data_IF_944524674686
#
_entry.id   IF_944524674686
#
_cell.length_a   1.000
_cell.length_b   1.000
_cell.length_c   1.000
_cell.angle_alpha   90.00
_cell.angle_beta   90.00
_cell.angle_gamma   90.00
#
_symmetry.space_group_name_H-M   'P 1'
#
loop_
_entity.id
_entity.type
_entity.pdbx_description
1 polymer ?
#
# COMPACT_ATOMS: atom_id res chain seq x y z
N UNK A 1 45.96 67.19 34.80
CA UNK A 1 46.86 66.41 34.98
C UNK A 1 46.74 65.49 34.25
N UNK A 2 47.65 64.92 33.76
CA UNK A 2 47.11 63.41 32.87
C UNK A 2 47.64 62.86 34.14
N UNK A 3 45.93 61.12 33.48
CA UNK A 3 45.93 60.46 34.72
C UNK A 3 46.96 59.23 34.63
N UNK A 4 47.61 58.88 35.36
CA UNK A 4 48.79 57.62 35.38
C UNK A 4 48.05 56.45 35.18
N UNK A 5 49.10 55.40 33.82
CA UNK A 5 48.46 54.30 33.50
C UNK A 5 48.89 53.34 34.74
N UNK A 6 47.89 52.39 34.78
CA UNK A 6 47.86 51.14 35.68
C UNK A 6 48.22 49.88 35.16
N UNK A 7 48.82 49.14 35.60
CA UNK A 7 48.67 47.66 34.87
C UNK A 7 48.25 46.65 36.08
N UNK A 8 46.98 46.21 36.13
CA UNK A 8 46.41 45.03 37.19
C UNK A 8 46.93 43.62 36.80
N UNK A 9 47.15 43.01 37.79
CA UNK A 9 47.24 41.41 37.35
C UNK A 9 45.80 40.13 37.85
N UNK A 10 45.33 39.48 37.07
CA UNK A 10 44.30 38.60 37.23
C UNK A 10 44.40 37.21 37.34
N UNK A 11 45.90 36.68 37.40
CA UNK A 11 46.58 35.50 37.30
C UNK A 11 47.17 35.06 38.52
N UNK A 12 47.40 33.56 38.86
CA UNK A 12 48.10 33.32 39.98
C UNK A 12 48.74 34.00 41.43
N UNK A 13 50.21 33.88 41.57
CA UNK A 13 50.49 34.38 42.90
C UNK A 13 50.45 36.24 42.92
N UNK A 14 50.26 36.82 41.90
CA UNK A 14 50.03 38.46 41.18
C UNK A 14 48.58 39.48 41.28
N UNK A 15 47.51 37.87 41.80
CA UNK A 15 46.56 38.45 41.33
C UNK A 15 45.99 39.70 42.29
N UNK A 16 45.37 40.87 41.79
CA UNK A 16 45.03 41.78 42.55
C UNK A 16 46.27 43.04 42.77
N UNK A 17 47.52 42.78 42.71
CA UNK A 17 48.94 43.51 42.30
C UNK A 17 48.16 44.55 40.94
N UNK A 18 48.61 45.61 41.42
CA UNK A 18 48.57 47.19 40.53
C UNK A 18 49.18 48.04 40.73
N UNK A 19 50.32 47.86 39.54
CA UNK A 19 51.51 48.41 39.23
C UNK A 19 51.04 50.19 38.60
N UNK A 20 52.11 50.94 38.98
CA UNK A 20 52.06 51.65 38.36
C UNK A 20 52.95 52.22 37.08
N UNK A 21 52.47 52.76 35.64
CA UNK A 21 53.37 52.68 34.12
C UNK A 21 54.01 53.77 34.49
N UNK A 22 54.59 53.89 34.92
CA UNK A 22 55.79 55.65 35.31
C UNK A 22 56.47 56.12 34.09
N UNK A 23 56.22 56.54 32.61
CA UNK A 23 57.18 56.54 31.65
C UNK A 23 57.51 54.84 31.07
N UNK A 24 58.35 53.99 31.75
CA UNK A 24 58.58 52.61 31.21
C UNK A 24 58.17 52.06 32.44
N UNK A 25 57.79 50.23 32.40
CA UNK A 25 57.78 49.12 33.74
C UNK A 25 58.24 48.52 32.42
N UNK A 26 58.97 47.79 33.51
CA UNK A 26 59.56 46.36 32.53
C UNK A 26 59.45 45.32 33.60
N UNK A 27 58.84 44.07 32.98
CA UNK A 27 59.12 42.66 33.32
C UNK A 27 59.84 41.55 33.25
N UNK A 28 60.07 41.12 33.75
CA UNK A 28 61.60 40.08 33.63
C UNK A 28 61.17 38.82 34.02
N UNK A 29 61.71 37.81 33.70
CA UNK A 29 61.65 36.41 34.14
C UNK A 29 62.65 36.15 35.58
N UNK A 30 63.77 36.66 35.29
CA UNK A 30 64.70 36.78 35.87
C UNK A 30 64.54 37.13 37.31
N UNK A 31 64.60 36.40 38.94
CA UNK A 31 64.44 36.83 40.01
C UNK A 31 65.37 37.84 40.73
N UNK A 32 66.41 37.81 40.16
CA UNK A 32 67.30 39.09 40.50
C UNK A 32 67.54 40.50 40.12
N UNK A 33 66.06 41.46 40.14
CA UNK A 33 65.98 42.46 39.72
C UNK A 33 66.22 43.29 40.89
N UNK A 34 66.95 44.63 40.70
CA UNK A 34 67.19 45.53 41.82
C UNK A 34 66.76 46.79 41.79
N UNK A 35 66.09 46.93 40.28
CA UNK A 35 66.04 48.23 39.81
C UNK A 35 64.43 48.62 39.87
N UNK A 36 64.14 49.83 40.15
CA UNK A 36 62.62 50.23 41.14
C UNK A 36 61.68 49.99 39.63
N UNK A 37 61.93 50.51 38.34
CA UNK A 37 61.18 50.18 37.27
C UNK A 37 60.85 48.73 36.94
N UNK A 38 61.49 47.37 37.10
CA UNK A 38 61.90 45.82 36.55
C UNK A 38 61.09 45.32 37.92
N UNK A 39 60.12 44.81 37.40
CA UNK A 39 59.50 43.86 38.27
C UNK A 39 59.65 42.09 37.97
N UNK A 40 60.39 41.39 38.52
CA UNK A 40 60.72 40.19 38.69
C UNK A 40 58.98 39.21 38.36
N UNK A 41 58.80 38.51 37.47
CA UNK A 41 57.81 37.81 37.33
C UNK A 41 58.03 36.19 37.14
N UNK A 42 59.16 35.49 37.50
CA UNK A 42 59.59 34.43 37.29
C UNK A 42 58.94 32.81 37.19
N UNK A 43 57.55 33.33 37.72
CA UNK A 43 56.87 32.18 37.67
C UNK A 43 55.66 32.23 36.49
N UNK A 44 56.01 32.87 35.75
CA UNK A 44 55.32 33.07 34.45
C UNK A 44 56.22 33.44 33.44
N UNK A 45 56.94 34.06 33.04
CA UNK A 45 57.80 34.49 32.43
C UNK A 45 59.08 33.61 32.59
N UNK A 46 60.08 33.29 31.24
CA UNK A 46 61.46 32.75 31.07
C UNK A 46 62.41 33.65 31.45
N UNK A 47 63.86 33.23 32.31
CA UNK A 47 64.46 34.42 32.71
C UNK A 47 64.84 34.98 31.29
N UNK A 48 65.06 34.84 29.96
CA UNK A 48 65.12 35.46 28.95
C UNK A 48 64.12 36.30 28.54
N UNK A 49 62.97 36.23 29.08
CA UNK A 49 61.85 37.08 28.85
C UNK A 49 61.68 38.19 29.35
N UNK A 50 61.79 39.59 28.59
CA UNK A 50 61.23 40.39 28.61
C UNK A 50 60.09 41.22 27.94
N UNK A 51 59.35 41.95 29.12
CA UNK A 51 57.80 42.27 28.63
C UNK A 51 57.85 44.03 29.59
N UNK A 52 58.83 45.05 27.83
CA UNK A 52 59.14 46.44 28.34
C UNK A 52 57.41 47.13 27.80
N UNK A 53 56.59 48.12 28.64
CA UNK A 53 56.13 48.84 28.70
C UNK A 53 56.26 50.15 28.90
N UNK A 54 55.35 51.07 27.63
CA UNK A 54 55.84 52.36 27.79
C UNK A 54 54.89 52.92 27.29
N UNK A 55 54.49 54.05 27.90
CA UNK A 55 53.59 55.32 27.68
C UNK A 55 54.45 55.86 26.46
N UNK A 56 53.64 56.01 25.36
CA UNK A 56 53.71 56.89 24.12
C UNK A 56 52.62 57.65 23.76
N UNK A 57 52.58 58.78 23.68
CA UNK A 57 51.57 59.70 23.00
C UNK A 57 50.12 59.31 23.42
N UNK A 58 50.30 59.11 24.76
CA UNK A 58 49.29 59.10 25.82
C UNK A 58 48.51 57.24 25.48
N UNK A 59 49.19 56.42 25.09
CA UNK A 59 48.90 54.82 24.86
C UNK A 59 49.93 54.43 25.48
N UNK A 60 49.83 53.43 25.81
CA UNK A 60 50.46 52.42 26.51
C UNK A 60 50.76 51.01 25.25
N UNK A 61 52.51 51.03 25.22
CA UNK A 61 52.54 50.33 23.95
C UNK A 61 53.17 48.96 24.83
N UNK A 62 53.66 47.69 24.06
CA UNK A 62 54.04 46.48 25.03
C UNK A 62 54.91 46.11 23.94
N UNK A 63 56.03 45.71 23.88
CA UNK A 63 57.17 44.83 23.43
C UNK A 63 57.77 44.19 24.54
N UNK A 64 57.78 42.55 23.22
CA UNK A 64 58.05 41.17 24.21
C UNK A 64 56.66 40.36 24.67
N UNK A 65 55.56 40.72 24.38
CA UNK A 65 54.21 40.41 24.13
C UNK A 65 53.93 39.40 23.06
N UNK A 66 54.61 40.03 21.83
CA UNK A 66 54.68 39.26 20.28
C UNK A 66 55.75 39.79 19.61
N UNK A 67 55.92 38.84 18.40
CA UNK A 67 57.08 39.56 17.33
C UNK A 67 56.98 40.74 17.27
N UNK A 68 55.99 41.64 17.44
CA UNK A 68 55.80 42.81 17.03
C UNK A 68 55.58 43.98 18.02
N UNK A 69 55.70 45.37 18.06
CA UNK A 69 55.07 46.19 19.19
C UNK A 69 53.60 46.28 19.35
N UNK A 70 53.34 46.00 20.24
CA UNK A 70 51.73 45.75 20.46
C UNK A 70 50.93 47.01 21.09
N UNK A 71 50.03 47.79 20.61
CA UNK A 71 49.43 49.19 21.59
C UNK A 71 48.49 48.41 22.49
N UNK A 72 48.54 48.74 23.65
CA UNK A 72 47.25 48.01 24.59
C UNK A 72 46.32 48.70 24.52
N UNK A 73 45.09 48.15 24.40
CA UNK A 73 43.63 48.92 24.48
C UNK A 73 43.04 49.22 26.10
N UNK A 74 42.67 50.24 26.77
CA UNK A 74 42.23 50.40 28.08
C UNK A 74 41.87 49.95 28.31
N UNK A 75 41.53 48.98 29.58
CA UNK A 75 40.71 47.99 29.65
C UNK A 75 40.19 46.52 29.54
N UNK A 76 40.98 46.55 27.93
CA UNK A 76 41.29 44.99 27.68
C UNK A 76 42.34 44.12 28.51
N UNK A 77 42.05 42.98 28.50
CA UNK A 77 42.61 41.83 29.46
C UNK A 77 43.39 41.03 28.20
N UNK A 78 44.16 41.22 28.74
CA UNK A 78 45.55 40.42 27.59
C UNK A 78 45.94 39.20 28.55
N UNK A 79 46.22 38.23 27.74
CA UNK A 79 46.84 36.65 28.33
C UNK A 79 48.21 36.60 27.52
N UNK A 80 49.18 35.86 28.74
CA UNK A 80 50.54 35.90 27.58
C UNK A 80 51.24 34.39 28.72
N UNK A 81 51.68 33.63 27.74
CA UNK A 81 51.73 32.44 28.84
C UNK A 81 51.66 32.20 30.29
N UNK A 82 50.20 32.12 30.34
CA UNK A 82 49.47 32.20 31.96
C UNK A 82 49.40 33.35 32.55
N UNK A 83 49.94 34.33 32.59
CA UNK A 83 49.62 35.90 33.36
C UNK A 83 48.20 36.84 32.51
N UNK A 84 47.64 37.22 33.02
CA UNK A 84 46.66 38.07 32.56
C UNK A 84 46.44 39.08 33.65
N UNK A 85 46.49 40.37 32.26
CA UNK A 85 46.59 41.31 32.51
C UNK A 85 45.72 42.58 32.29
N UNK A 86 45.85 43.98 32.71
CA UNK A 86 44.93 44.95 31.71
C UNK A 86 45.63 46.16 32.44
N UNK A 87 45.41 46.88 31.19
CA UNK A 87 46.44 48.59 31.87
C UNK A 87 44.86 49.26 31.68
N UNK A 88 44.83 50.11 32.62
CA UNK A 88 44.03 51.30 32.38
C UNK A 88 44.26 52.24 33.43
N UNK A 89 43.60 53.62 32.84
CA UNK A 89 44.22 54.98 33.45
C UNK A 89 43.55 54.86 35.11
N UNK A 90 44.27 55.49 35.93
CA UNK A 90 43.99 55.98 37.06
C UNK A 90 42.29 56.34 37.40
N UNK A 91 41.65 55.83 38.56
CA UNK A 91 40.17 56.19 38.50
C UNK A 91 39.32 55.23 37.25
N UNK A 92 39.57 54.92 36.44
CA UNK A 92 38.92 54.42 35.20
C UNK A 92 38.79 53.02 34.67
N UNK A 93 39.38 52.19 36.17
CA UNK A 93 39.42 50.73 36.01
C UNK A 93 37.90 49.95 35.80
N UNK A 94 38.11 49.47 34.63
CA UNK A 94 36.72 48.74 34.07
C UNK A 94 36.75 47.75 33.07
N UNK A 95 37.59 46.73 33.65
CA UNK A 95 38.13 45.21 33.12
C UNK A 95 36.95 44.59 32.34
N UNK A 96 37.37 44.34 31.06
CA UNK A 96 36.27 43.64 30.72
C UNK A 96 36.22 41.68 30.65
N UNK A 97 36.11 41.68 32.01
CA UNK A 97 36.12 40.53 32.34
C UNK A 97 34.96 39.26 32.04
N UNK A 98 33.84 39.97 31.29
CA UNK A 98 33.04 38.76 30.94
C UNK A 98 33.04 38.62 29.82
N UNK A 99 33.62 39.18 28.89
CA UNK A 99 33.97 39.09 27.46
C UNK A 99 34.96 37.95 27.81
N UNK A 100 36.19 38.12 28.30
CA UNK A 100 37.24 37.41 28.39
C UNK A 100 36.81 36.06 29.08
N UNK A 101 36.19 35.53 30.01
CA UNK A 101 35.48 34.47 30.32
C UNK A 101 34.56 33.96 29.45
N UNK A 102 33.71 34.72 28.34
CA UNK A 102 32.69 33.99 27.69
C UNK A 102 33.99 33.15 26.56
N UNK A 103 35.26 33.94 25.89
CA UNK A 103 35.83 33.90 24.69
C UNK A 103 36.30 32.45 25.39
N UNK A 104 36.90 32.22 26.97
CA UNK A 104 37.63 31.64 27.80
C UNK A 104 37.03 29.79 27.49
N UNK A 105 35.27 29.83 27.84
CA UNK A 105 34.56 28.52 27.34
C UNK A 105 34.07 28.55 26.26
N UNK A 106 34.75 29.57 25.56
CA UNK A 106 33.74 29.05 23.92
C UNK A 106 34.11 28.00 23.43
N UNK A 107 35.47 27.31 23.19
CA UNK A 107 35.35 26.28 22.96
C UNK A 107 34.57 24.66 23.65
N UNK A 108 34.50 25.29 24.85
CA UNK A 108 33.68 23.89 25.44
C UNK A 108 32.44 24.19 25.21
N UNK A 109 32.13 25.01 25.17
CA UNK A 109 30.06 25.53 24.67
C UNK A 109 29.81 25.14 23.38
N UNK A 110 30.99 25.26 22.13
CA UNK A 110 31.21 24.03 20.42
C UNK A 110 30.75 22.90 20.85
N UNK A 111 32.02 22.45 21.30
CA UNK A 111 31.72 20.92 21.36
C UNK A 111 30.85 20.36 22.47
N UNK A 112 30.18 20.90 23.68
CA UNK A 112 28.98 20.24 23.97
C UNK A 112 27.90 20.98 23.00
N UNK A 113 27.54 21.52 22.33
CA UNK A 113 26.35 21.90 21.56
C UNK A 113 26.80 20.69 20.26
N UNK A 114 27.92 20.71 20.12
CA UNK A 114 27.88 19.62 18.86
C UNK A 114 27.40 18.28 18.78
N UNK A 115 28.03 17.80 20.45
CA UNK A 115 27.61 16.46 21.21
C UNK A 115 26.18 16.56 21.26
N UNK A 116 25.42 17.36 21.91
CA UNK A 116 24.18 17.60 21.81
C UNK A 116 23.37 16.99 20.49
N UNK A 117 24.08 17.69 19.32
CA UNK A 117 23.55 18.18 18.14
C UNK A 117 23.37 16.43 17.29
N UNK A 118 24.43 16.12 17.69
CA UNK A 118 25.26 14.57 17.06
C UNK A 118 23.73 13.48 18.24
N UNK A 119 23.90 13.20 19.42
CA UNK A 119 23.07 13.05 20.32
C UNK A 119 21.47 12.67 19.73
N UNK A 120 20.84 14.17 19.84
CA UNK A 120 19.78 14.55 18.90
C UNK A 120 19.37 13.72 17.79
N UNK A 121 20.35 13.73 17.05
CA UNK A 121 20.27 13.27 15.68
C UNK A 121 20.43 12.10 15.00
N UNK A 122 21.35 11.51 16.12
CA UNK A 122 21.31 10.24 15.90
C UNK A 122 20.38 9.28 17.00
N UNK A 123 19.68 9.73 17.86
CA UNK A 123 18.40 9.08 18.84
C UNK A 123 17.55 9.47 18.05
N UNK A 124 16.91 10.20 17.02
CA UNK A 124 16.24 10.34 15.84
C UNK A 124 15.94 9.37 14.64
N UNK A 125 17.41 9.66 14.45
CA UNK A 125 17.32 8.19 13.05
C UNK A 125 17.43 7.02 13.58
N UNK A 126 17.77 6.83 15.19
CA UNK A 126 17.68 5.25 15.61
C UNK A 126 16.10 5.03 16.14
N UNK A 127 14.96 5.87 16.06
CA UNK A 127 14.01 5.69 16.55
C UNK A 127 13.36 5.78 15.09
N UNK A 128 13.52 6.43 14.06
CA UNK A 128 12.85 7.07 13.08
C UNK A 128 12.67 4.91 12.54
N UNK A 129 14.17 4.88 12.41
CA UNK A 129 14.16 2.98 11.53
C UNK A 129 13.70 1.99 12.69
N UNK A 130 13.86 2.22 14.13
CA UNK A 130 12.94 1.52 14.76
C UNK A 130 11.42 1.47 14.06
N UNK A 131 10.99 2.42 14.52
CA UNK A 131 9.79 2.76 14.13
C UNK A 131 9.11 1.94 12.25
N UNK A 132 10.12 2.75 11.70
CA UNK A 132 9.82 2.08 10.33
C UNK A 132 10.00 0.44 10.59
N UNK A 133 10.85 -0.37 11.23
CA UNK A 133 11.16 -1.62 11.30
C UNK A 133 9.26 -2.33 11.94
N UNK A 134 8.96 -1.57 12.98
CA UNK A 134 7.90 -1.55 13.52
C UNK A 134 6.72 -1.78 12.71
N UNK A 135 6.32 -0.90 12.30
CA UNK A 135 5.52 -0.90 11.17
C UNK A 135 5.56 -2.11 9.91
N UNK A 136 6.47 -2.05 9.62
CA UNK A 136 6.80 -3.49 8.69
C UNK A 136 6.17 -4.83 9.20
N UNK A 137 6.55 -4.75 10.43
CA UNK A 137 6.38 -6.14 11.03
C UNK A 137 4.67 -6.23 11.41
N UNK A 138 4.47 -5.18 11.59
CA UNK A 138 2.86 -5.11 12.01
C UNK A 138 1.65 -5.34 10.76
N UNK A 139 2.40 -4.61 9.45
CA UNK A 139 1.52 -5.07 8.23
C UNK A 139 1.75 -6.82 7.80
N UNK A 140 2.73 -7.10 8.62
CA UNK A 140 3.22 -8.94 8.02
C UNK A 140 2.32 -9.48 9.02
N UNK A 141 2.38 -9.04 10.19
CA UNK A 141 1.32 -9.60 11.37
C UNK A 141 -0.75 -9.52 10.83
N UNK A 142 -0.73 -8.40 9.96
CA UNK A 142 -2.26 -8.43 9.55
C UNK A 142 -2.36 -9.09 8.53
N UNK A 143 -1.02 -9.29 7.84
CA UNK A 143 -1.17 -10.25 6.63
C UNK A 143 -2.62 -9.54 5.42
N UNK A 144 -3.36 -10.67 5.42
CA UNK A 144 -4.24 -10.37 4.29
C UNK A 144 -5.48 -9.29 5.26
N UNK A 145 -6.28 -8.54 4.50
CA UNK A 145 -7.50 -7.70 5.34
C UNK A 145 -7.44 -6.61 4.02
N UNK A 146 -8.54 -6.12 4.42
CA UNK A 146 -9.11 -4.80 4.06
C UNK A 146 -9.66 -3.93 5.27
N UNK A 147 -9.77 -2.53 4.28
CA UNK A 147 -10.03 -1.35 5.50
C UNK A 147 -11.73 -1.38 4.93
N UNK A 148 -12.45 -1.08 5.73
CA UNK A 148 -13.83 -0.19 5.56
C UNK A 148 -14.62 0.57 6.46
N UNK A 149 -14.69 1.62 6.03
CA UNK A 149 -15.61 2.15 7.84
C UNK A 149 -14.48 2.25 8.84
N UNK A 150 -13.51 2.75 8.72
CA UNK A 150 -12.40 2.64 9.60
C UNK A 150 -11.78 1.52 10.41
N UNK A 151 -12.03 0.58 9.61
CA UNK A 151 -12.09 -0.65 10.43
C UNK A 151 -11.16 -1.77 9.91
N UNK A 152 -10.21 -2.30 10.24
CA UNK A 152 -9.56 -3.46 9.76
C UNK A 152 -10.14 -4.89 9.62
N UNK A 153 -10.35 -5.34 8.65
CA UNK A 153 -11.35 -6.59 8.76
C UNK A 153 -9.75 -7.70 7.95
N UNK A 154 -9.79 -8.91 8.97
CA UNK A 154 -8.44 -9.58 8.61
C UNK A 154 -8.83 -11.22 9.27
N UNK A 155 -8.30 -12.12 8.35
CA UNK A 155 -8.62 -13.35 8.21
C UNK A 155 -7.80 -14.03 9.43
N UNK A 156 -6.41 -13.59 9.68
CA UNK A 156 -5.66 -14.38 10.54
C UNK A 156 -5.71 -13.72 11.92
N UNK A 157 -6.33 -14.18 12.70
CA UNK A 157 -6.33 -13.11 14.10
C UNK A 157 -5.49 -14.26 15.13
N UNK A 158 -4.74 -15.37 14.73
CA UNK A 158 -3.49 -16.16 15.46
C UNK A 158 -2.01 -15.27 15.68
N UNK A 159 -2.33 -13.69 15.14
CA UNK A 159 -0.85 -13.00 15.11
C UNK A 159 -1.05 -11.41 15.63
N UNK A 160 -2.65 -11.17 15.30
CA UNK A 160 -2.70 -10.21 16.29
C UNK A 160 -2.14 -9.61 17.56
N UNK A 161 -2.10 -10.69 18.36
CA UNK A 161 -1.20 -10.44 20.06
C UNK A 161 0.31 -9.43 19.65
N UNK A 162 0.72 -9.44 18.44
CA UNK A 162 1.92 -8.57 17.93
C UNK A 162 1.27 -7.31 17.63
N UNK A 163 0.48 -6.91 17.43
CA UNK A 163 -0.12 -5.77 17.33
C UNK A 163 -0.71 -4.64 18.58
N UNK A 164 -0.62 -3.32 18.40
CA UNK A 164 -0.30 -2.72 20.01
C UNK A 164 -2.29 -2.78 19.98
N UNK A 165 -2.16 -3.03 21.57
CA UNK A 165 -3.18 -3.32 21.86
C UNK A 165 -4.79 -2.67 21.99
N UNK A 166 -4.17 -1.23 21.75
CA UNK A 166 -5.28 0.00 21.36
C UNK A 166 -5.85 -0.31 20.04
N UNK A 167 -5.09 -1.29 18.95
CA UNK A 167 -5.77 -1.37 17.63
C UNK A 167 -6.73 -2.40 17.82
N UNK A 168 -6.74 -3.31 18.46
CA UNK A 168 -7.86 -4.33 18.87
C UNK A 168 -9.56 -4.34 18.71
N UNK A 169 -9.43 -2.54 18.87
CA UNK A 169 -11.09 -2.10 19.14
C UNK A 169 -11.69 -1.82 17.88
N UNK A 170 -10.60 -1.79 16.83
CA UNK A 170 -10.37 -1.31 15.07
C UNK A 170 -10.19 -2.38 13.96
N UNK A 171 -10.04 -3.95 14.49
CA UNK A 171 -9.77 -4.85 13.97
C UNK A 171 -11.40 -5.86 13.69
N UNK A 172 -11.52 -6.18 13.19
CA UNK A 172 -12.54 -7.44 12.98
C UNK A 172 -12.23 -8.73 12.28
N UNK A 173 -12.35 -9.75 12.96
CA UNK A 173 -11.88 -10.89 12.02
C UNK A 173 -12.98 -11.77 11.06
N UNK A 174 -12.71 -12.04 10.21
CA UNK A 174 -13.47 -12.40 9.26
C UNK A 174 -13.51 -14.32 9.78
N UNK A 175 -15.14 -14.88 9.68
CA UNK A 175 -14.69 -16.24 9.77
C UNK A 175 -14.46 -16.21 8.51
N UNK A 176 -13.61 -17.73 7.82
CA UNK A 176 -12.98 -17.94 6.66
C UNK A 176 -13.84 -19.75 5.94
N UNK A 177 -15.26 -19.66 6.87
CA UNK A 177 -15.31 -21.10 6.50
C UNK A 177 -16.66 -20.71 5.52
N UNK A 178 -16.60 -21.43 3.95
CA UNK A 178 -17.35 -20.95 3.00
C UNK A 178 -16.51 -19.56 2.22
N UNK A 179 -15.74 -19.28 2.08
CA UNK A 179 -15.26 -17.85 1.36
C UNK A 179 -13.96 -18.36 0.90
N UNK A 180 -13.67 -18.10 -0.73
CA UNK A 180 -12.78 -18.10 -1.75
C UNK A 180 -12.38 -16.30 -1.28
N UNK A 181 -10.70 -16.65 -0.87
CA UNK A 181 -9.81 -15.41 -0.91
C UNK A 181 -9.06 -14.83 -2.30
N UNK A 182 -9.46 -13.76 -2.42
CA UNK A 182 -8.41 -12.70 -3.36
C UNK A 182 -7.63 -12.33 -2.98
N UNK A 183 -6.21 -12.45 -3.65
CA UNK A 183 -4.84 -11.33 -3.17
C UNK A 183 -4.87 -10.15 -3.51
N UNK A 184 -6.18 -9.89 -4.63
CA UNK A 184 -6.15 -8.99 -5.73
C UNK A 184 -7.72 -8.32 -5.61
N UNK A 185 -7.86 -7.26 -5.55
CA UNK A 185 -9.46 -6.34 -5.93
C UNK A 185 -9.46 -6.11 -6.55
N UNK A 186 -8.62 -6.17 -8.39
CA UNK A 186 -8.98 -6.75 -9.66
C UNK A 186 -9.59 -7.98 -9.99
N UNK A 187 -10.77 -8.44 -10.06
CA UNK A 187 -10.75 -9.30 -10.44
C UNK A 187 -11.48 -10.27 -12.00
N UNK A 188 -10.79 -10.94 -12.68
CA UNK A 188 -11.67 -11.11 -13.55
C UNK A 188 -12.41 -12.08 -13.95
N UNK A 189 -13.50 -12.31 -14.03
CA UNK A 189 -14.49 -13.51 -14.30
C UNK A 189 -14.61 -14.18 -15.42
N UNK A 190 -14.00 -15.76 -15.63
CA UNK A 190 -13.34 -16.29 -17.11
C UNK A 190 -14.45 -17.24 -16.23
N UNK A 191 -15.50 -17.61 -17.44
CA UNK A 191 -15.80 -19.32 -17.72
C UNK A 191 -15.20 -20.08 -17.55
N UNK A 192 -14.87 -20.97 -16.86
CA UNK A 192 -13.83 -22.08 -16.03
C UNK A 192 -14.21 -23.28 -17.55
N UNK A 193 -15.51 -23.91 -18.54
CA UNK A 193 -15.58 -24.35 -19.74
C UNK A 193 -15.39 -23.60 -20.91
N UNK A 194 -15.24 -22.20 -20.87
CA UNK A 194 -15.08 -21.43 -22.33
C UNK A 194 -13.96 -20.75 -22.20
N UNK A 195 -13.61 -20.43 -21.67
CA UNK A 195 -12.10 -19.76 -20.85
C UNK A 195 -12.73 -18.13 -21.32
N UNK A 196 -13.71 -18.12 -21.02
CA UNK A 196 -14.38 -16.50 -21.94
C UNK A 196 -14.32 -15.54 -20.74
N UNK A 197 -14.37 -13.96 -20.63
CA UNK A 197 -15.03 -13.42 -19.91
C UNK A 197 -16.30 -13.24 -19.50
N UNK A 198 -16.59 -13.08 -18.27
CA UNK A 198 -18.43 -13.49 -17.93
C UNK A 198 -18.94 -11.92 -17.57
N UNK A 199 -19.78 -11.86 -17.96
CA UNK A 199 -20.46 -10.15 -17.49
C UNK A 199 -21.00 -10.66 -15.79
N UNK A 200 -20.43 -9.70 -15.00
CA UNK A 200 -21.11 -9.72 -13.31
C UNK A 200 -21.42 -8.54 -12.60
N UNK A 201 -22.45 -8.52 -11.54
CA UNK A 201 -22.52 -7.71 -11.03
C UNK A 201 -21.79 -7.64 -9.55
N UNK A 202 -21.85 -6.46 -9.46
CA UNK A 202 -21.31 -6.16 -7.70
C UNK A 202 -22.20 -5.81 -6.46
N UNK A 203 -22.12 -6.39 -5.50
CA UNK A 203 -22.95 -5.81 -4.76
C UNK A 203 -22.29 -6.24 -3.28
N UNK A 204 -22.32 -4.81 -2.42
CA UNK A 204 -21.51 -4.75 -1.61
C UNK A 204 -22.25 -4.88 -0.39
N UNK A 205 -22.15 -5.68 0.36
CA UNK A 205 -22.31 -6.02 1.88
C UNK A 205 -21.71 -5.66 3.08
N UNK A 206 -22.41 -5.17 3.77
CA UNK A 206 -21.06 -5.24 5.36
C UNK A 206 -19.99 -5.81 5.42
N UNK A 207 -20.18 -6.67 5.27
CA UNK A 207 -18.71 -7.74 6.09
C UNK A 207 -17.75 -8.32 4.43
N UNK A 208 -18.83 -7.94 3.61
CA UNK A 208 -17.59 -8.38 2.16
C UNK A 208 -18.39 -7.56 0.80
N UNK A 209 -17.76 -8.17 -0.25
CA UNK A 209 -18.72 -7.97 -1.54
C UNK A 209 -18.70 -9.11 -2.08
N UNK A 210 -20.12 -9.01 -2.47
CA UNK A 210 -20.55 -10.63 -3.60
C UNK A 210 -20.75 -10.37 -4.84
N UNK A 211 -19.93 -11.01 -5.77
CA UNK A 211 -20.33 -10.93 -7.11
C UNK A 211 -21.00 -11.69 -7.44
N UNK A 212 -22.09 -11.83 -8.29
CA UNK A 212 -23.31 -12.17 -9.27
C UNK A 212 -22.66 -12.44 -10.63
N UNK A 213 -22.96 -13.68 -11.19
CA UNK A 213 -22.98 -13.93 -12.34
C UNK A 213 -23.80 -14.47 -12.81
N UNK A 214 -24.55 -13.90 -13.80
CA UNK A 214 -25.25 -14.82 -14.64
C UNK A 214 -25.01 -15.52 -15.51
N UNK A 215 -24.46 -16.95 -14.95
CA UNK A 215 -24.52 -18.02 -15.88
C UNK A 215 -25.64 -19.22 -16.49
N UNK A 216 -25.46 -19.40 -17.74
CA UNK A 216 -26.24 -20.42 -18.69
C UNK A 216 -25.97 -21.92 -18.05
N UNK A 217 -25.73 -21.64 -17.16
CA UNK A 217 -24.83 -23.17 -16.91
C UNK A 217 -25.76 -24.25 -16.32
N UNK A 218 -27.39 -23.78 -16.01
CA UNK A 218 -28.16 -25.04 -16.03
C UNK A 218 -28.16 -25.81 -17.38
N UNK A 219 -28.33 -24.49 -18.73
CA UNK A 219 -28.36 -25.40 -19.86
C UNK A 219 -27.20 -25.68 -20.56
N UNK A 220 -26.13 -25.18 -20.38
CA UNK A 220 -24.76 -25.67 -20.12
C UNK A 220 -24.57 -27.30 -19.99
N UNK A 221 -24.93 -27.45 -18.61
CA UNK A 221 -24.76 -28.53 -17.72
C UNK A 221 -25.67 -29.69 -18.21
N UNK A 222 -27.11 -29.49 -18.62
CA UNK A 222 -27.75 -29.95 -19.69
C UNK A 222 -27.33 -30.52 -21.34
N UNK A 223 -26.41 -29.73 -21.79
CA UNK A 223 -25.98 -30.04 -23.40
C UNK A 223 -24.71 -30.74 -22.95
N UNK A 224 -23.58 -30.98 -21.64
CA UNK A 224 -23.15 -31.16 -21.42
C UNK A 224 -22.91 -33.17 -20.99
N UNK A 225 -23.87 -32.87 -20.21
CA UNK A 225 -24.69 -34.30 -19.84
C UNK A 225 -25.41 -35.64 -20.72
N UNK A 226 -26.08 -34.83 -21.76
CA UNK A 226 -26.64 -35.18 -22.74
C UNK A 226 -25.30 -35.57 -23.82
N UNK A 227 -24.73 -34.50 -24.05
CA UNK A 227 -23.59 -35.25 -25.04
C UNK A 227 -22.71 -36.17 -24.44
N UNK A 228 -22.18 -36.26 -23.37
CA UNK A 228 -21.33 -37.19 -22.38
C UNK A 228 -21.99 -38.52 -22.78
N UNK A 229 -23.22 -38.54 -23.05
CA UNK A 229 -23.79 -39.68 -22.83
C UNK A 229 -24.33 -40.19 -24.36
N UNK A 230 -24.27 -39.39 -25.65
CA UNK A 230 -24.17 -39.55 -26.73
C UNK A 230 -25.72 -39.54 -27.10
N UNK A 231 -26.18 -38.73 -26.37
CA UNK A 231 -28.00 -38.20 -26.54
C UNK A 231 -27.71 -37.16 -27.68
N UNK A 232 -28.08 -37.32 -28.38
CA UNK A 232 -28.07 -36.18 -29.62
C UNK A 232 -29.67 -35.50 -29.02
N UNK A 233 -29.30 -34.05 -29.40
CA UNK A 233 -30.26 -33.24 -28.04
C UNK A 233 -30.31 -31.79 -29.36
N UNK A 234 -30.92 -30.97 -29.41
CA UNK A 234 -31.56 -29.33 -29.84
C UNK A 234 -32.08 -28.56 -28.83
N UNK A 235 -32.17 -27.59 -28.62
CA UNK A 235 -33.31 -26.54 -27.76
C UNK A 235 -33.78 -25.50 -28.90
N UNK A 236 -35.38 -25.33 -28.40
CA UNK A 236 -36.23 -24.43 -29.32
C UNK A 236 -36.66 -23.71 -27.84
N UNK A 237 -36.72 -22.77 -27.54
CA UNK A 237 -37.51 -22.11 -26.68
C UNK A 237 -37.26 -22.57 -25.25
N UNK A 238 -38.12 -23.15 -24.21
CA UNK A 238 -38.08 -23.53 -23.23
C UNK A 238 -38.02 -25.42 -23.25
N UNK A 239 -37.67 -25.80 -24.46
CA UNK A 239 -38.03 -27.56 -24.40
C UNK A 239 -36.88 -27.79 -25.21
N UNK A 240 -36.64 -29.14 -24.31
CA UNK A 240 -34.67 -29.75 -25.26
C UNK A 240 -35.84 -30.99 -25.74
N UNK A 241 -35.52 -30.84 -26.85
CA UNK A 241 -35.50 -32.25 -27.84
C UNK A 241 -34.17 -33.42 -28.15
N UNK A 242 -34.49 -34.51 -28.13
CA UNK A 242 -33.82 -35.48 -27.50
C UNK A 242 -33.79 -36.66 -28.24
N UNK A 243 -32.73 -37.55 -28.95
CA UNK A 243 -32.98 -38.48 -29.73
C UNK A 243 -34.03 -39.85 -28.74
N UNK A 244 -33.15 -39.36 -27.50
CA UNK A 244 -33.85 -40.74 -26.15
C UNK A 244 -34.39 -40.17 -25.45
N UNK A 245 -35.97 -39.85 -25.01
CA UNK A 245 -36.48 -38.65 -23.91
C UNK A 245 -36.02 -40.09 -22.62
N UNK A 246 -36.60 -41.40 -22.44
CA UNK A 246 -36.35 -42.19 -21.08
C UNK A 246 -34.75 -42.62 -20.66
N UNK A 247 -33.64 -42.15 -21.51
CA UNK A 247 -32.69 -42.23 -21.00
C UNK A 247 -32.09 -40.92 -20.88
N UNK A 248 -32.46 -39.94 -21.76
CA UNK A 248 -32.36 -38.41 -21.16
C UNK A 248 -32.84 -37.98 -19.85
N UNK A 249 -34.01 -38.91 -19.49
CA UNK A 249 -34.57 -37.99 -18.06
C UNK A 249 -33.57 -39.07 -17.27
N UNK A 250 -33.17 -40.68 -17.44
CA UNK A 250 -32.30 -40.83 -16.48
C UNK A 250 -31.02 -40.69 -15.87
N UNK A 251 -30.39 -40.56 -16.93
CA UNK A 251 -29.06 -39.61 -17.36
C UNK A 251 -29.18 -38.05 -16.46
N UNK A 252 -30.37 -37.38 -16.98
CA UNK A 252 -30.45 -36.03 -16.31
C UNK A 252 -30.71 -35.93 -14.74
N UNK A 253 -31.41 -36.99 -14.18
CA UNK A 253 -31.93 -37.32 -12.89
C UNK A 253 -30.58 -37.70 -12.16
N UNK A 254 -30.02 -38.53 -12.65
CA UNK A 254 -28.55 -39.17 -12.16
C UNK A 254 -27.09 -38.21 -11.84
N UNK A 255 -27.47 -36.46 -12.84
CA UNK A 255 -27.24 -35.68 -12.82
C UNK A 255 -27.41 -34.43 -11.93
N UNK A 256 -28.57 -34.81 -11.45
CA UNK A 256 -28.74 -33.61 -10.38
C UNK A 256 -30.17 -33.33 -11.17
N UNK A 257 -30.35 -33.01 -12.40
CA UNK A 257 -30.75 -32.09 -13.13
C UNK A 257 -32.47 -32.18 -13.32
N UNK A 258 -32.76 -33.00 -12.86
CA UNK A 258 -34.74 -33.22 -12.38
C UNK A 258 -35.18 -32.39 -12.61
N UNK A 259 -35.02 -31.37 -12.62
CA UNK A 259 -35.57 -29.49 -13.17
C UNK A 259 -36.29 -29.66 -14.42
N UNK A 260 -34.73 -30.41 -15.27
CA UNK A 260 -35.25 -30.09 -17.19
C UNK A 260 -35.90 -31.58 -17.45
N UNK A 261 -36.23 -32.29 -16.78
CA UNK A 261 -36.96 -33.47 -17.27
C UNK A 261 -38.64 -32.72 -17.71
N UNK A 262 -39.04 -32.29 -17.28
CA UNK A 262 -40.77 -31.67 -17.31
C UNK A 262 -40.65 -31.09 -18.89
N UNK A 263 -39.27 -30.47 -19.46
CA UNK A 263 -38.88 -29.74 -20.73
C UNK A 263 -38.54 -30.81 -21.92
N UNK A 264 -38.18 -31.83 -21.36
CA UNK A 264 -37.73 -32.91 -22.27
C UNK A 264 -38.96 -33.42 -23.34
N UNK A 265 -38.80 -33.16 -24.75
CA UNK A 265 -39.80 -33.65 -25.99
C UNK A 265 -39.08 -34.74 -26.73
N UNK A 266 -39.68 -35.40 -27.41
CA UNK A 266 -38.69 -36.49 -28.16
C UNK A 266 -38.50 -36.00 -29.58
N UNK A 267 -37.00 -35.99 -30.01
CA UNK A 267 -36.90 -36.33 -31.32
C UNK A 267 -37.60 -37.09 -32.20
N UNK A 268 -37.71 -36.38 -33.26
CA UNK A 268 -38.35 -37.67 -34.27
C UNK A 268 -37.14 -38.24 -34.88
N UNK A 269 -36.84 -39.57 -34.57
CA UNK A 269 -35.51 -39.85 -35.11
C UNK A 269 -35.87 -40.59 -36.27
N UNK A 270 -34.77 -39.93 -37.51
CA UNK A 270 -34.99 -40.02 -38.97
C UNK A 270 -35.76 -40.11 -39.78
N UNK A 271 -36.55 -39.33 -39.49
CA UNK A 271 -37.75 -38.76 -40.72
C UNK A 271 -37.12 -37.53 -40.98
N UNK A 272 -37.53 -37.72 -42.25
CA UNK A 272 -37.50 -36.13 -42.69
C UNK A 272 -38.87 -34.79 -42.73
N UNK A 273 -38.12 -34.10 -41.71
CA UNK A 273 -39.25 -33.11 -41.06
C UNK A 273 -39.98 -32.26 -42.49
N UNK A 274 -41.55 -32.77 -42.35
CA UNK A 274 -42.31 -31.61 -43.28
C UNK A 274 -42.28 -30.86 -42.81
N UNK A 275 -42.10 -29.31 -43.56
CA UNK A 275 -42.26 -27.89 -43.22
C UNK A 275 -43.83 -27.72 -43.27
N UNK A 276 -44.15 -26.84 -42.66
CA UNK A 276 -46.04 -26.30 -42.76
C UNK A 276 -46.28 -25.51 -44.27
N UNK A 277 -45.20 -25.52 -45.25
CA UNK A 277 -45.09 -24.64 -46.34
C UNK A 277 -45.64 -26.24 -47.52
N UNK A 278 -44.71 -27.27 -47.14
CA UNK A 278 -44.87 -28.62 -47.82
C UNK A 278 -45.98 -29.31 -47.04
N UNK A 279 -46.96 -29.01 -46.54
CA UNK A 279 -48.16 -29.73 -45.69
C UNK A 279 -49.56 -28.42 -45.83
N UNK A 280 -49.78 -28.57 -47.02
CA UNK A 280 -51.26 -27.52 -47.09
C UNK A 280 -52.16 -28.59 -46.61
N UNK A 281 -52.45 -29.31 -46.06
CA UNK A 281 -53.31 -30.61 -45.16
C UNK A 281 -54.08 -29.96 -43.61
N UNK A 282 -55.59 -30.13 -43.95
CA UNK A 282 -55.97 -29.95 -42.40
C UNK A 282 -56.15 -31.11 -41.90
N UNK A 283 -56.03 -31.52 -40.58
CA UNK A 283 -56.26 -32.34 -40.06
C UNK A 283 -57.63 -32.77 -39.28
N UNK A 284 -58.00 -33.52 -38.75
CA UNK A 284 -59.40 -33.65 -38.39
C UNK A 284 -59.39 -35.29 -37.56
N UNK A 285 -59.89 -35.08 -36.46
CA UNK A 285 -60.37 -35.87 -35.50
C UNK A 285 -61.61 -36.27 -35.64
N UNK A 286 -62.26 -37.40 -35.83
CA UNK A 286 -63.53 -37.58 -35.36
C UNK A 286 -63.77 -39.24 -34.60
N UNK A 287 -64.88 -38.66 -34.07
CA UNK A 287 -64.74 -39.23 -32.64
C UNK A 287 -65.43 -41.38 -33.28
N UNK A 288 -66.16 -41.37 -34.62
CA UNK A 288 -67.01 -42.45 -34.95
C UNK A 288 -66.22 -43.13 -36.43
N UNK A 289 -65.12 -42.30 -37.06
CA UNK A 289 -64.84 -42.64 -38.32
C UNK A 289 -63.32 -42.33 -38.48
N UNK A 290 -62.39 -42.28 -37.06
CA UNK A 290 -61.14 -42.43 -37.27
C UNK A 290 -60.54 -40.70 -37.58
N UNK A 291 -59.23 -40.89 -38.28
CA UNK A 291 -58.75 -39.38 -38.08
C UNK A 291 -57.78 -39.22 -39.63
N UNK A 292 -58.36 -38.42 -40.08
CA UNK A 292 -57.90 -38.28 -41.85
C UNK A 292 -57.24 -36.89 -42.18
N UNK A 293 -56.44 -36.96 -42.57
CA UNK A 293 -55.83 -35.66 -43.66
C UNK A 293 -57.44 -35.10 -44.91
N UNK A 294 -57.26 -33.61 -45.29
CA UNK A 294 -58.18 -33.41 -46.05
C UNK A 294 -57.57 -31.56 -46.99
N UNK A 295 -57.82 -32.01 -47.93
CA UNK A 295 -57.73 -30.83 -49.02
C UNK A 295 -58.76 -30.83 -49.83
N UNK A 296 -58.73 -29.93 -50.72
CA UNK A 296 -59.67 -29.58 -51.91
C UNK A 296 -59.84 -30.77 -52.94
N UNK A 297 -58.88 -31.52 -52.78
CA UNK A 297 -59.17 -33.03 -53.68
C UNK A 297 -59.97 -34.11 -53.24
N UNK A 298 -60.00 -34.10 -52.14
CA UNK A 298 -60.23 -35.75 -51.12
C UNK A 298 -59.71 -35.82 -49.85
N UNK A 299 -60.12 -36.72 -48.98
CA UNK A 299 -59.85 -37.19 -47.70
C UNK A 299 -58.68 -38.53 -48.03
N UNK A 300 -58.17 -38.56 -46.67
CA UNK A 300 -56.66 -39.10 -46.76
C UNK A 300 -56.76 -39.91 -45.51
N UNK A 301 -56.82 -41.53 -45.42
CA UNK A 301 -56.96 -42.11 -44.03
C UNK A 301 -55.38 -42.68 -44.01
N UNK A 302 -55.19 -43.45 -42.58
CA UNK A 302 -53.75 -43.88 -42.74
C UNK A 302 -53.38 -45.27 -43.75
N UNK A 303 -52.77 -45.52 -43.84
CA UNK A 303 -52.40 -46.22 -45.18
C UNK A 303 -53.07 -45.67 -46.95
N UNK A 304 -53.45 -44.39 -46.84
CA UNK A 304 -53.94 -43.79 -48.02
C UNK A 304 -52.41 -43.18 -48.81
N UNK A 305 -52.37 -42.84 -49.78
CA UNK A 305 -51.52 -42.59 -50.43
C UNK A 305 -51.93 -40.96 -50.55
N UNK A 306 -50.99 -40.29 -50.28
CA UNK A 306 -51.02 -38.28 -50.31
C UNK A 306 -49.62 -38.08 -51.29
N UNK A 307 -50.73 -37.49 -52.90
CA UNK A 307 -49.84 -36.74 -53.54
C UNK A 307 -48.34 -35.81 -52.39
N UNK A 308 -47.03 -35.99 -53.82
CA UNK A 308 -46.31 -35.59 -52.81
C UNK A 308 -45.48 -36.39 -51.56
N UNK A 309 -46.23 -36.33 -50.44
CA UNK A 309 -45.80 -36.62 -49.12
C UNK A 309 -45.65 -38.29 -48.83
N UNK A 310 -46.37 -39.04 -50.14
CA UNK A 310 -46.37 -40.89 -49.62
C UNK A 310 -47.50 -40.98 -48.74
N UNK A 311 -47.31 -42.46 -48.42
CA UNK A 311 -48.26 -43.10 -47.66
C UNK A 311 -48.60 -42.58 -46.24
N UNK A 312 -49.79 -42.62 -46.03
CA UNK A 312 -49.71 -42.09 -44.39
C UNK A 312 -49.38 -43.36 -43.41
N UNK A 313 -48.49 -43.67 -42.90
CA UNK A 313 -48.02 -44.46 -41.66
C UNK A 313 -48.99 -44.05 -40.45
N UNK A 314 -48.75 -43.25 -40.17
CA UNK A 314 -49.24 -42.95 -38.92
C UNK A 314 -50.13 -41.58 -38.21
N UNK A 315 -50.92 -41.58 -37.94
CA UNK A 315 -51.91 -40.26 -38.18
C UNK A 315 -51.87 -39.77 -36.08
N UNK A 316 -50.98 -38.95 -35.23
CA UNK A 316 -51.42 -38.77 -34.24
C UNK A 316 -51.60 -37.86 -34.04
N UNK A 317 -52.14 -36.96 -32.38
CA UNK A 317 -52.29 -35.53 -31.83
C UNK A 317 -50.91 -34.81 -32.06
N UNK A 318 -49.98 -35.43 -31.93
CA UNK A 318 -48.56 -34.75 -32.50
C UNK A 318 -47.79 -34.86 -32.98
N UNK A 319 -48.36 -35.06 -34.36
CA UNK A 319 -47.45 -35.47 -35.77
C UNK A 319 -48.57 -36.53 -36.69
N UNK A 320 -47.99 -36.65 -38.11
CA UNK A 320 -48.27 -37.41 -39.32
C UNK A 320 -47.11 -37.38 -39.51
N UNK A 321 -46.77 -39.00 -39.69
CA UNK A 321 -45.62 -39.43 -40.20
C UNK A 321 -46.23 -40.41 -42.04
N UNK A 322 -45.27 -40.23 -42.31
CA UNK A 322 -45.63 -40.64 -43.86
C UNK A 322 -44.42 -41.76 -44.28
N UNK A 323 -44.64 -42.58 -45.42
CA UNK A 323 -43.05 -43.73 -46.19
C UNK A 323 -43.57 -43.48 -47.94
N UNK A 324 -42.38 -42.39 -48.51
CA UNK A 324 -42.26 -42.41 -49.61
C UNK A 324 -41.63 -43.25 -50.87
N UNK A 325 -42.32 -44.55 -49.91
CA UNK A 325 -41.08 -45.31 -50.42
C UNK A 325 -39.85 -45.80 -50.16
N UNK A 326 -39.05 -44.59 -49.68
CA UNK A 326 -37.64 -44.76 -49.48
C UNK A 326 -37.30 -43.99 -48.48
N UNK A 327 -37.54 -42.97 -47.85
CA UNK A 327 -37.79 -43.09 -46.63
C UNK A 327 -38.87 -42.39 -45.38
N UNK A 328 -38.66 -42.22 -44.43
CA UNK A 328 -40.25 -41.62 -43.64
C UNK A 328 -39.60 -40.47 -43.48
N UNK A 329 -40.72 -39.88 -43.85
CA UNK A 329 -41.04 -38.17 -43.43
C UNK A 329 -42.08 -37.78 -42.44
N UNK A 330 -41.64 -36.49 -41.48
CA UNK A 330 -43.23 -36.18 -40.40
C UNK A 330 -43.44 -35.03 -40.45
N UNK A 331 -44.28 -34.74 -40.41
CA UNK A 331 -45.16 -33.47 -40.22
C UNK A 331 -45.14 -33.42 -38.48
N UNK A 332 -44.68 -32.52 -37.69
CA UNK A 332 -45.02 -31.62 -36.49
C UNK A 332 -46.03 -30.93 -36.14
N UNK A 333 -47.22 -31.36 -35.50
CA UNK A 333 -48.44 -30.67 -35.31
C UNK A 333 -48.49 -29.69 -33.81
N UNK A 334 -48.48 -28.60 -34.12
CA UNK A 334 -48.13 -27.40 -33.12
C UNK A 334 -49.45 -27.25 -32.34
N UNK A 335 -49.77 -27.69 -31.84
CA UNK A 335 -50.74 -27.31 -30.64
C UNK A 335 -50.83 -25.83 -30.10
N UNK A 336 -51.84 -24.77 -30.44
CA UNK A 336 -51.82 -23.88 -29.81
C UNK A 336 -52.39 -23.96 -28.70
#
# INVERSE_FOLDING_TARGET
MRAMWLLEFFSGCVKGVTLPIENKLVLVGREDAKEDNIIPLAEFLTPEERIELEEQSGKVQAVGLSKKKVTLVENKIYRYRGLTFCVYRQGKGNPSLKYFRLRQFQPLLIVTVAVHLLLAVGGFSLNDAIQKQQFGDYLQAIGNGYIKDGQLYTSKYSELSRLPEQWGNFIQSLNEENYLQATQFNLELVSAYSGKPLQGEITSLPNRDQIRVETFELDNQVMATLGKHAISFYKQGANWFVSDPARAKQVLTDAGLSQTVSSLKSRADGADLISDAEFPYSIFYTSHSGRYLYDELGRYWEGSEVPELGVIQEIREDRVVFFDGKQTRAYLIQVK
#
